data_IF_913355025600
#
_entry.id   IF_913355025600
#
_cell.length_a   1.000
_cell.length_b   1.000
_cell.length_c   1.000
_cell.angle_alpha   90.00
_cell.angle_beta   90.00
_cell.angle_gamma   90.00
#
_symmetry.space_group_name_H-M   'P 1'
#
loop_
_entity.id
_entity.type
_entity.pdbx_description
1 polymer ?
#
# COMPACT_ATOMS: atom_id res chain seq x y z
N UNK A 1 -73.30 14.26 3.88
CA UNK A 1 -72.76 13.17 4.56
C UNK A 1 -73.70 11.54 3.65
N UNK A 2 -72.81 10.71 4.02
CA UNK A 2 -73.47 9.73 3.57
C UNK A 2 -72.84 8.26 3.84
N UNK A 3 -73.89 7.32 4.35
CA UNK A 3 -73.27 6.42 5.84
C UNK A 3 -73.58 4.98 4.37
N UNK A 4 -72.09 4.02 5.05
CA UNK A 4 -72.53 2.60 4.96
C UNK A 4 -72.35 1.70 4.23
N UNK A 5 -71.21 0.97 4.43
CA UNK A 5 -71.53 -0.22 3.38
C UNK A 5 -70.63 -1.29 3.47
N UNK A 6 -70.32 -1.91 5.05
CA UNK A 6 -69.70 -3.40 5.36
C UNK A 6 -69.88 -4.42 4.74
N UNK A 7 -68.67 -5.25 4.10
CA UNK A 7 -68.77 -6.50 3.80
C UNK A 7 -68.23 -6.95 4.42
N UNK A 8 -67.84 -8.55 4.57
CA UNK A 8 -67.54 -9.31 5.49
C UNK A 8 -67.25 -10.28 4.40
N UNK A 9 -65.51 -10.78 4.54
CA UNK A 9 -64.96 -12.20 4.81
C UNK A 9 -65.11 -12.89 3.63
N UNK A 10 -64.06 -13.39 3.51
CA UNK A 10 -63.61 -14.22 2.18
C UNK A 10 -62.65 -14.91 2.90
N UNK A 11 -61.82 -15.49 4.01
CA UNK A 11 -60.70 -16.32 4.30
C UNK A 11 -59.95 -16.93 3.00
N UNK A 12 -58.42 -16.32 3.04
CA UNK A 12 -57.51 -17.50 2.30
C UNK A 12 -55.99 -17.74 3.57
N UNK A 13 -55.95 -18.49 4.25
CA UNK A 13 -55.06 -18.69 4.96
C UNK A 13 -53.52 -17.73 4.62
N UNK A 14 -52.98 -17.75 5.40
CA UNK A 14 -51.64 -16.98 5.17
C UNK A 14 -50.94 -18.03 5.33
N UNK A 15 -49.61 -18.03 4.78
CA UNK A 15 -48.54 -19.03 4.78
C UNK A 15 -47.77 -18.64 6.15
N UNK A 16 -47.37 -19.80 6.67
CA UNK A 16 -45.96 -19.59 8.04
C UNK A 16 -45.23 -18.69 7.99
N UNK A 17 -44.70 -18.41 8.59
CA UNK A 17 -43.09 -17.19 8.86
C UNK A 17 -42.44 -16.10 8.53
N UNK A 18 -43.38 -15.46 8.61
CA UNK A 18 -42.69 -13.44 8.59
C UNK A 18 -43.29 -12.70 9.93
N UNK A 19 -42.58 -12.60 10.92
CA UNK A 19 -42.70 -11.77 12.12
C UNK A 19 -43.79 -10.91 11.85
N UNK A 20 -44.71 -10.46 12.45
CA UNK A 20 -45.71 -9.23 12.24
C UNK A 20 -44.89 -8.02 13.06
N UNK A 21 -45.05 -6.89 12.66
CA UNK A 21 -44.69 -5.55 13.68
C UNK A 21 -45.58 -5.45 14.86
N UNK A 22 -44.91 -4.90 15.90
CA UNK A 22 -46.05 -4.90 17.35
C UNK A 22 -46.34 -3.59 17.01
N UNK A 23 -47.79 -4.16 17.21
CA UNK A 23 -48.56 -2.59 17.63
C UNK A 23 -48.16 -1.91 18.89
N UNK A 24 -48.61 -0.39 19.12
CA UNK A 24 -48.09 0.14 20.25
C UNK A 24 -48.99 0.08 21.21
N UNK A 25 -48.96 -0.54 22.07
CA UNK A 25 -49.60 -0.03 23.59
C UNK A 25 -49.60 -1.07 24.45
N UNK A 26 -49.11 -1.97 25.08
CA UNK A 26 -49.18 -3.15 25.99
C UNK A 26 -47.77 -3.42 27.01
N UNK A 27 -47.53 -3.67 27.97
CA UNK A 27 -46.74 -3.93 28.97
C UNK A 27 -46.23 -5.11 28.90
N UNK A 28 -44.52 -5.34 28.34
CA UNK A 28 -44.11 -6.55 28.54
C UNK A 28 -44.07 -7.32 30.13
N UNK A 29 -44.38 -8.71 29.99
CA UNK A 29 -44.30 -9.54 31.11
C UNK A 29 -43.00 -9.79 31.72
N UNK A 30 -43.00 -10.03 32.77
CA UNK A 30 -41.51 -10.53 33.07
C UNK A 30 -40.67 -11.82 32.81
N UNK A 31 -39.79 -12.29 32.15
CA UNK A 31 -39.08 -13.52 31.76
C UNK A 31 -38.85 -14.68 33.21
N UNK A 32 -39.70 -15.42 33.50
CA UNK A 32 -39.28 -16.57 33.99
C UNK A 32 -37.58 -17.17 33.92
N UNK A 33 -37.22 -17.10 35.59
CA UNK A 33 -36.16 -18.40 35.79
C UNK A 33 -35.84 -19.41 35.40
N UNK A 34 -34.91 -20.03 34.29
CA UNK A 34 -34.29 -21.51 34.22
C UNK A 34 -32.90 -21.30 34.24
N UNK A 35 -32.00 -22.32 35.27
CA UNK A 35 -30.78 -21.93 35.67
C UNK A 35 -29.53 -22.79 34.78
N UNK A 36 -28.50 -21.58 34.32
CA UNK A 36 -27.63 -21.71 33.61
C UNK A 36 -26.42 -22.52 34.71
N UNK A 37 -25.47 -23.31 33.60
CA UNK A 37 -24.50 -23.73 34.90
C UNK A 37 -23.77 -22.75 35.64
N UNK A 38 -22.95 -22.87 36.76
CA UNK A 38 -22.13 -22.13 36.89
C UNK A 38 -21.32 -21.63 35.79
N UNK A 39 -21.02 -20.62 35.99
CA UNK A 39 -19.74 -19.70 35.47
C UNK A 39 -19.00 -19.68 36.90
N UNK A 40 -17.38 -19.64 36.89
CA UNK A 40 -16.48 -19.20 37.88
C UNK A 40 -16.97 -17.76 38.58
N UNK A 41 -16.70 -17.50 39.34
CA UNK A 41 -16.59 -15.71 39.86
C UNK A 41 -15.33 -15.05 39.11
N UNK A 42 -16.12 -13.59 38.82
CA UNK A 42 -15.22 -13.16 37.98
C UNK A 42 -14.08 -12.24 39.22
N UNK A 43 -12.66 -12.82 38.90
CA UNK A 43 -11.30 -12.84 39.53
C UNK A 43 -11.51 -10.81 39.76
N UNK A 44 -10.95 -10.78 40.58
CA UNK A 44 -10.66 -9.33 40.52
C UNK A 44 -9.71 -9.16 39.37
N UNK A 45 -9.32 -7.80 38.49
CA UNK A 45 -8.62 -7.81 37.44
C UNK A 45 -7.62 -7.22 38.53
N UNK A 46 -6.31 -7.47 38.25
CA UNK A 46 -5.07 -6.57 39.21
C UNK A 46 -5.03 -4.99 38.31
N UNK A 47 -4.73 -4.13 39.04
CA UNK A 47 -4.83 -3.01 38.89
C UNK A 47 -4.08 -2.54 37.32
N UNK A 48 -4.69 -1.83 36.71
CA UNK A 48 -3.53 -1.48 35.35
C UNK A 48 -2.52 -0.71 35.97
N UNK A 49 -1.28 -0.71 35.47
CA UNK A 49 -0.32 0.19 35.16
C UNK A 49 -0.11 1.82 35.06
N UNK A 50 -0.25 2.54 36.26
CA UNK A 50 -0.49 3.98 35.18
C UNK A 50 0.51 4.30 34.00
N UNK A 51 -0.33 5.08 33.20
CA UNK A 51 0.26 5.57 31.80
C UNK A 51 1.85 6.32 32.67
N UNK A 52 3.15 5.81 31.88
CA UNK A 52 3.68 6.88 31.96
C UNK A 52 3.58 8.38 31.71
N UNK A 53 3.93 9.38 31.76
CA UNK A 53 4.13 10.86 31.12
C UNK A 53 4.73 10.68 29.69
N UNK A 54 3.94 11.49 29.42
CA UNK A 54 5.01 11.48 27.76
C UNK A 54 5.84 12.29 27.38
N UNK A 55 6.41 12.00 26.44
CA UNK A 55 7.88 12.87 26.44
C UNK A 55 7.66 14.19 26.28
N UNK A 56 8.68 15.29 26.95
CA UNK A 56 8.14 16.67 26.50
C UNK A 56 8.71 16.91 25.21
N UNK A 57 7.52 17.54 24.15
CA UNK A 57 7.87 18.42 22.93
C UNK A 57 9.16 18.80 22.63
N UNK A 58 9.88 18.06 21.44
CA UNK A 58 11.42 19.13 21.50
C UNK A 58 10.74 20.68 21.01
N UNK A 59 12.15 21.34 21.89
CA UNK A 59 11.91 22.33 21.55
C UNK A 59 12.22 22.95 19.77
N UNK A 60 12.03 23.81 19.37
CA UNK A 60 11.54 24.61 17.89
C UNK A 60 13.26 24.81 17.74
N UNK A 61 13.85 23.94 16.85
CA UNK A 61 15.33 24.02 16.00
C UNK A 61 15.64 25.37 15.36
N UNK A 62 16.83 25.89 15.08
CA UNK A 62 17.04 27.13 14.42
C UNK A 62 16.98 26.87 12.93
N UNK A 63 16.17 27.84 12.33
CA UNK A 63 15.88 26.92 10.96
C UNK A 63 17.31 27.19 9.64
N UNK A 64 17.45 25.78 9.00
CA UNK A 64 18.56 26.24 8.20
C UNK A 64 18.04 27.00 6.98
N UNK A 65 19.40 27.49 6.64
CA UNK A 65 18.92 28.28 5.04
C UNK A 65 18.54 27.44 4.12
N UNK A 66 17.26 27.91 3.39
CA UNK A 66 17.17 27.63 2.00
C UNK A 66 18.00 28.14 1.17
N UNK A 67 18.18 26.84 -0.04
CA UNK A 67 18.92 27.42 -1.13
C UNK A 67 18.36 28.62 -1.97
N UNK A 68 18.96 29.41 -2.75
CA UNK A 68 18.89 30.57 -3.81
C UNK A 68 17.95 30.17 -4.54
N UNK A 69 16.27 30.29 -4.92
CA UNK A 69 15.61 30.34 -5.92
C UNK A 69 15.76 31.50 -7.26
N UNK A 70 16.56 31.14 -8.28
CA UNK A 70 16.58 31.87 -9.47
C UNK A 70 15.32 32.35 -10.25
N UNK A 71 14.49 33.23 -9.56
CA UNK A 71 14.05 34.33 -10.42
C UNK A 71 12.86 34.97 -9.28
N UNK A 72 13.23 35.89 -9.40
CA UNK A 72 13.11 36.92 -8.93
C UNK A 72 11.59 37.25 -9.14
N UNK A 73 10.10 37.70 -8.91
CA UNK A 73 9.17 38.27 -8.91
C UNK A 73 9.16 39.71 -8.83
N UNK A 74 8.67 40.82 -9.69
CA UNK A 74 9.05 42.12 -9.66
C UNK A 74 9.25 42.87 -8.41
N UNK A 75 9.66 43.32 -8.25
CA UNK A 75 10.00 44.44 -7.20
C UNK A 75 8.64 45.40 -6.93
N UNK A 76 7.88 45.42 -6.06
CA UNK A 76 7.05 46.52 -5.40
C UNK A 76 7.95 47.38 -4.41
N UNK A 77 8.62 48.15 -4.92
CA UNK A 77 9.34 49.39 -4.58
C UNK A 77 8.06 50.17 -4.17
N UNK A 78 7.64 49.95 -2.68
CA UNK A 78 6.76 51.32 -2.10
C UNK A 78 7.44 51.78 -0.71
N UNK A 79 8.06 52.80 -0.97
CA UNK A 79 8.48 53.63 -0.35
C UNK A 79 7.47 54.89 -0.60
N UNK A 80 7.07 55.19 0.68
CA UNK A 80 5.99 56.57 0.56
C UNK A 80 4.75 56.15 0.26
N UNK A 81 3.72 56.03 0.99
CA UNK A 81 2.44 56.83 1.75
C UNK A 81 1.91 56.34 2.64
N UNK A 82 2.03 55.99 3.80
CA UNK A 82 0.84 55.01 4.66
C UNK A 82 0.25 56.62 5.09
N UNK A 83 -0.79 56.56 4.26
CA UNK A 83 -1.82 58.15 4.65
C UNK A 83 -3.18 58.29 3.79
N UNK A 84 -3.48 57.17 3.02
CA UNK A 84 -4.53 56.69 2.35
C UNK A 84 -5.62 55.71 2.72
N UNK A 85 -4.69 54.44 3.32
CA UNK A 85 -5.32 53.34 3.98
C UNK A 85 -6.15 53.66 5.36
N UNK A 86 -5.93 54.51 6.19
CA UNK A 86 -6.40 54.74 7.47
C UNK A 86 -7.70 55.99 6.72
N UNK A 87 -7.53 56.06 5.80
CA UNK A 87 -9.23 57.09 5.52
C UNK A 87 -10.35 56.32 5.42
N UNK A 88 -10.15 54.67 4.91
CA UNK A 88 -11.49 54.24 4.91
C UNK A 88 -11.90 53.57 6.93
N UNK A 89 -10.62 53.58 7.52
CA UNK A 89 -10.93 53.18 8.62
C UNK A 89 -11.25 54.39 9.64
N UNK A 90 -11.14 55.87 8.75
CA UNK A 90 -10.84 57.06 9.97
C UNK A 90 -12.79 57.66 9.72
N UNK A 91 -13.31 57.26 8.66
CA UNK A 91 -14.71 56.98 8.65
C UNK A 91 -15.60 56.53 9.32
N UNK A 92 -15.13 55.44 10.17
CA UNK A 92 -15.83 54.08 11.00
C UNK A 92 -15.12 54.93 12.40
N UNK A 93 -14.13 55.42 12.69
CA UNK A 93 -13.38 55.65 13.51
C UNK A 93 -13.92 56.74 14.62
N UNK A 94 -15.02 57.32 14.01
CA UNK A 94 -15.33 58.85 14.26
C UNK A 94 -16.56 58.57 14.50
N UNK A 95 -16.87 57.14 14.15
CA UNK A 95 -19.12 56.98 14.61
C UNK A 95 -19.02 56.06 15.93
N UNK A 96 -18.94 56.83 16.70
CA UNK A 96 -19.72 56.41 18.01
C UNK A 96 -18.57 55.58 19.05
N UNK A 97 -17.93 56.29 20.27
CA UNK A 97 -17.08 55.84 21.00
C UNK A 97 -17.97 54.88 21.99
N UNK A 98 -19.40 54.49 21.81
CA UNK A 98 -20.18 53.66 22.64
C UNK A 98 -19.91 52.45 22.38
N UNK A 99 -19.62 51.37 23.61
CA UNK A 99 -20.09 49.84 23.19
C UNK A 99 -20.07 49.06 22.04
N UNK A 100 -19.76 48.44 21.17
CA UNK A 100 -20.31 47.35 20.27
C UNK A 100 -21.86 47.43 20.21
N UNK A 101 -22.12 46.18 21.34
CA UNK A 101 -23.46 46.25 21.81
C UNK A 101 -24.16 47.26 22.20
N UNK A 102 -24.13 48.69 22.49
CA UNK A 102 -25.05 49.71 22.62
C UNK A 102 -25.43 49.83 21.03
N UNK A 103 -24.49 49.61 20.16
CA UNK A 103 -24.50 50.65 18.93
C UNK A 103 -25.53 49.42 18.24
N UNK A 104 -25.24 47.57 18.56
CA UNK A 104 -26.21 47.32 18.22
C UNK A 104 -27.93 47.12 18.69
N UNK A 105 -27.84 47.63 19.70
CA UNK A 105 -29.25 47.56 20.42
C UNK A 105 -29.20 49.19 20.27
N UNK A 106 -28.97 50.00 19.49
CA UNK A 106 -29.70 51.40 19.33
C UNK A 106 -30.45 51.40 17.83
N UNK A 107 -29.28 50.44 17.12
CA UNK A 107 -29.56 50.42 15.37
C UNK A 107 -31.09 49.36 15.76
N UNK A 108 -31.45 48.46 16.10
CA UNK A 108 -32.53 47.78 16.64
C UNK A 108 -33.47 48.60 17.15
N UNK A 109 -33.54 49.74 17.75
CA UNK A 109 -34.68 50.95 18.08
C UNK A 109 -34.64 51.90 17.46
N UNK A 110 -33.83 52.08 16.54
CA UNK A 110 -33.91 53.40 15.58
C UNK A 110 -34.45 52.73 14.51
N UNK A 111 -34.37 51.37 14.19
CA UNK A 111 -34.93 50.57 12.91
C UNK A 111 -36.64 50.63 13.35
N UNK A 112 -37.16 50.71 13.66
CA UNK A 112 -38.48 50.68 13.67
C UNK A 112 -39.39 49.75 13.95
N UNK A 113 -39.24 49.04 15.37
CA UNK A 113 -40.23 47.69 15.72
C UNK A 113 -40.56 46.63 15.12
N UNK A 114 -40.90 46.44 13.97
CA UNK A 114 -41.25 45.39 13.09
C UNK A 114 -40.45 43.99 12.16
N UNK A 115 -39.05 44.45 12.49
CA UNK A 115 -38.02 43.63 11.64
C UNK A 115 -37.28 43.12 12.43
N UNK A 116 -37.56 43.00 13.56
CA UNK A 116 -36.51 41.77 14.23
C UNK A 116 -35.12 42.71 14.92
N UNK A 117 -33.81 42.43 15.19
CA UNK A 117 -32.75 42.76 15.55
C UNK A 117 -32.04 42.80 14.56
N UNK A 118 -30.72 43.10 14.18
CA UNK A 118 -30.25 43.75 13.30
C UNK A 118 -29.43 42.39 12.97
N UNK A 119 -28.39 41.70 13.73
CA UNK A 119 -28.13 40.67 13.83
C UNK A 119 -28.79 39.15 13.55
N UNK A 120 -30.40 38.96 13.53
CA UNK A 120 -31.52 38.30 13.28
C UNK A 120 -31.61 38.84 11.76
N UNK A 121 -31.38 40.25 11.33
CA UNK A 121 -31.42 40.51 9.87
C UNK A 121 -30.49 39.65 9.17
N UNK A 122 -29.45 40.21 9.61
CA UNK A 122 -28.29 39.40 9.02
C UNK A 122 -27.82 37.89 8.76
N UNK A 123 -28.72 37.24 9.84
CA UNK A 123 -28.62 35.68 9.83
C UNK A 123 -29.57 35.31 8.65
N UNK A 124 -30.45 36.10 8.16
CA UNK A 124 -31.47 35.97 7.59
C UNK A 124 -31.23 36.07 5.96
N UNK A 125 -30.33 37.35 5.82
CA UNK A 125 -29.99 37.94 4.51
C UNK A 125 -28.54 37.25 4.09
N UNK A 126 -28.05 36.75 5.11
CA UNK A 126 -26.21 36.24 4.89
C UNK A 126 -26.01 35.05 5.45
N UNK A 127 -26.78 34.44 6.64
CA UNK A 127 -26.23 32.98 7.29
C UNK A 127 -26.69 31.83 6.50
N UNK A 128 -27.55 31.99 5.86
CA UNK A 128 -28.19 31.13 4.64
C UNK A 128 -27.86 31.21 3.41
N UNK A 129 -27.18 32.06 3.03
CA UNK A 129 -27.09 31.85 1.32
C UNK A 129 -25.85 31.22 0.96
N UNK A 130 -24.85 31.20 1.97
CA UNK A 130 -23.41 30.95 1.74
C UNK A 130 -23.61 29.28 2.10
N UNK A 131 -24.39 28.97 3.19
CA UNK A 131 -24.57 27.73 3.55
C UNK A 131 -25.43 26.74 2.45
N UNK A 132 -26.64 27.20 2.12
CA UNK A 132 -26.99 26.95 0.70
C UNK A 132 -26.27 26.54 -0.53
N UNK A 133 -25.38 27.56 -1.11
CA UNK A 133 -24.44 27.55 -2.18
C UNK A 133 -23.57 26.29 -1.93
N UNK A 134 -22.61 26.25 -0.85
CA UNK A 134 -21.92 25.27 -0.48
C UNK A 134 -22.93 23.89 -0.61
N UNK A 135 -23.74 24.02 0.40
CA UNK A 135 -24.26 22.41 -0.27
C UNK A 135 -24.75 22.10 -1.36
N UNK A 136 -25.30 22.99 -2.51
CA UNK A 136 -25.31 22.67 -3.43
C UNK A 136 -24.44 22.56 -4.52
N UNK A 137 -23.43 23.45 -3.84
CA UNK A 137 -21.36 23.09 -4.81
C UNK A 137 -21.26 21.78 -4.46
N UNK A 138 -21.23 21.35 -2.71
CA UNK A 138 -20.74 19.62 -2.17
C UNK A 138 -21.67 18.99 -2.93
N UNK A 139 -22.99 18.87 -3.32
CA UNK A 139 -23.93 18.08 -3.33
C UNK A 139 -23.35 17.89 -4.93
N UNK A 140 -23.28 19.15 -5.59
CA UNK A 140 -22.98 18.87 -7.49
C UNK A 140 -21.44 18.30 -7.70
N UNK A 141 -20.54 18.43 -6.61
CA UNK A 141 -19.58 17.59 -6.69
C UNK A 141 -19.38 16.16 -6.52
N UNK A 142 -20.43 16.00 -5.54
CA UNK A 142 -20.49 14.65 -5.58
C UNK A 142 -21.25 13.66 -6.34
N UNK A 143 -22.50 15.03 -6.71
CA UNK A 143 -22.89 13.95 -8.05
C UNK A 143 -22.01 13.91 -9.31
N UNK A 144 -21.17 14.82 -9.48
CA UNK A 144 -19.75 15.27 -10.40
C UNK A 144 -19.42 13.87 -10.41
N UNK A 145 -18.56 13.64 -9.33
CA UNK A 145 -18.18 12.11 -8.98
C UNK A 145 -18.73 10.96 -9.07
N UNK A 146 -19.51 10.64 -8.66
CA UNK A 146 -20.82 9.47 -9.16
C UNK A 146 -20.95 9.71 -10.06
N UNK A 147 -21.24 10.46 -11.37
CA UNK A 147 -21.16 10.67 -12.58
C UNK A 147 -19.89 10.15 -13.23
N UNK A 148 -19.00 10.50 -13.30
CA UNK A 148 -17.53 10.36 -13.45
C UNK A 148 -17.50 8.60 -13.11
N UNK A 149 -17.95 8.37 -12.22
CA UNK A 149 -18.13 6.63 -11.84
C UNK A 149 -18.89 5.68 -12.56
N UNK A 150 -19.88 6.35 -12.46
CA UNK A 150 -20.79 6.04 -13.41
C UNK A 150 -20.99 5.44 -15.06
N UNK A 151 -19.78 6.80 -15.48
CA UNK A 151 -19.88 6.92 -17.31
C UNK A 151 -18.52 6.17 -17.24
N UNK A 152 -17.66 5.84 -16.44
CA UNK A 152 -16.28 5.01 -16.55
C UNK A 152 -16.53 4.04 -17.32
N UNK A 153 -15.97 3.14 -18.25
CA UNK A 153 -16.13 2.36 -18.66
C UNK A 153 -15.90 1.30 -17.60
N UNK A 154 -16.65 0.01 -17.34
CA UNK A 154 -16.79 -0.97 -16.41
C UNK A 154 -15.55 -1.93 -17.06
N UNK A 155 -14.05 -2.10 -16.16
CA UNK A 155 -13.18 -2.81 -16.59
C UNK A 155 -13.50 -4.00 -16.05
N UNK A 156 -14.67 -4.88 -16.75
CA UNK A 156 -14.04 -6.25 -16.15
C UNK A 156 -12.75 -7.16 -16.64
N UNK A 157 -12.53 -7.49 -15.48
CA UNK A 157 -11.09 -8.47 -15.58
C UNK A 157 -11.41 -9.62 -16.54
N UNK A 158 -11.22 -9.86 -17.50
CA UNK A 158 -11.15 -10.67 -18.65
C UNK A 158 -10.21 -11.09 -18.14
N UNK A 159 -10.06 -12.42 -17.25
CA UNK A 159 -9.23 -13.48 -16.54
C UNK A 159 -8.97 -14.13 -18.46
N UNK A 160 -8.49 -13.27 -19.13
CA UNK A 160 -7.95 -14.06 -20.68
C UNK A 160 -7.76 -14.96 -20.64
N UNK A 161 -8.72 -16.52 -20.34
CA UNK A 161 -9.00 -17.43 -19.85
C UNK A 161 -7.11 -18.11 -19.42
N UNK A 162 -7.30 -17.86 -18.46
CA UNK A 162 -5.71 -18.38 -17.37
C UNK A 162 -5.65 -20.06 -18.25
N UNK A 163 -7.10 -21.13 -17.99
CA UNK A 163 -6.94 -21.82 -18.25
C UNK A 163 -6.73 -21.94 -19.85
N UNK A 164 -7.25 -21.26 -20.62
CA UNK A 164 -6.86 -21.18 -22.25
C UNK A 164 -5.51 -21.27 -22.43
N UNK A 165 -4.59 -20.07 -21.80
CA UNK A 165 -3.41 -20.36 -21.81
C UNK A 165 -2.61 -21.31 -21.49
N UNK A 166 -3.13 -22.24 -20.57
CA UNK A 166 -2.65 -23.25 -20.14
C UNK A 166 -2.92 -24.50 -20.65
N UNK A 167 -4.04 -24.23 -21.42
CA UNK A 167 -4.52 -25.62 -22.59
C UNK A 167 -3.35 -25.28 -23.68
N UNK A 168 -2.76 -23.91 -23.71
CA UNK A 168 -2.18 -23.45 -25.33
C UNK A 168 -0.40 -24.46 -25.01
N UNK A 169 -0.43 -23.74 -23.29
CA UNK A 169 0.80 -24.36 -23.04
C UNK A 169 1.25 -25.47 -23.12
N UNK A 170 0.13 -26.19 -22.50
CA UNK A 170 0.28 -27.81 -22.99
C UNK A 170 0.51 -28.64 -23.79
N UNK A 171 -0.39 -27.62 -24.74
CA UNK A 171 -0.01 -28.20 -26.31
C UNK A 171 1.25 -28.15 -27.09
N UNK A 172 2.02 -27.18 -26.75
CA UNK A 172 3.24 -26.71 -26.97
C UNK A 172 4.39 -27.68 -26.50
N UNK A 173 4.09 -28.14 -25.02
CA UNK A 173 4.35 -28.63 -23.81
C UNK A 173 4.92 -30.25 -24.72
N UNK A 174 3.43 -30.85 -25.01
CA UNK A 174 3.42 -32.11 -25.75
C UNK A 174 4.03 -32.41 -26.90
N UNK A 175 4.07 -31.29 -27.88
CA UNK A 175 4.64 -31.35 -29.02
C UNK A 175 6.53 -30.97 -28.74
N UNK A 176 6.61 -30.29 -28.07
CA UNK A 176 8.42 -30.33 -27.94
C UNK A 176 8.41 -31.91 -27.08
N UNK A 177 7.83 -32.43 -26.74
CA UNK A 177 8.19 -33.90 -26.27
C UNK A 177 8.26 -34.23 -27.05
N UNK A 178 7.60 -34.51 -28.14
CA UNK A 178 7.11 -35.57 -29.44
C UNK A 178 8.73 -35.32 -30.16
N UNK A 179 8.78 -33.73 -30.41
CA UNK A 179 9.99 -33.63 -31.57
C UNK A 179 11.55 -33.79 -30.91
N UNK A 180 11.42 -32.98 -29.50
CA UNK A 180 13.01 -33.62 -28.75
C UNK A 180 13.41 -35.19 -28.99
N UNK A 181 13.06 -35.77 -29.00
CA UNK A 181 13.46 -37.74 -29.43
C UNK A 181 13.69 -37.77 -31.03
N UNK A 182 13.13 -37.14 -31.86
CA UNK A 182 13.69 -37.24 -33.18
C UNK A 182 14.62 -36.38 -33.04
N UNK A 183 14.85 -34.99 -32.97
CA UNK A 183 15.96 -33.99 -32.71
C UNK A 183 17.43 -34.84 -32.18
N UNK A 184 17.26 -35.53 -30.94
CA UNK A 184 18.21 -36.01 -30.23
C UNK A 184 18.92 -37.38 -31.41
N UNK A 185 17.89 -38.48 -31.98
CA UNK A 185 17.99 -39.37 -33.15
C UNK A 185 18.76 -38.75 -34.68
N UNK A 186 17.54 -37.46 -35.14
CA UNK A 186 19.06 -36.72 -36.19
C UNK A 186 20.18 -36.62 -35.58
N UNK A 187 20.62 -35.90 -34.61
CA UNK A 187 21.52 -35.61 -33.58
C UNK A 187 22.67 -36.86 -34.20
N UNK A 188 22.46 -37.94 -33.47
CA UNK A 188 23.17 -39.38 -33.08
C UNK A 188 23.54 -39.45 -34.31
N UNK A 189 22.59 -39.78 -35.45
CA UNK A 189 22.73 -40.15 -36.82
C UNK A 189 23.67 -39.10 -37.35
N UNK A 190 23.74 -37.81 -36.90
CA UNK A 190 24.46 -36.93 -37.79
C UNK A 190 23.50 -36.17 -39.05
N UNK A 191 22.08 -36.77 -39.42
CA UNK A 191 21.18 -36.50 -40.46
C UNK A 191 20.99 -34.53 -40.19
N UNK A 192 22.60 -33.94 -41.15
CA UNK A 192 22.51 -32.33 -40.98
C UNK A 192 21.23 -32.06 -41.62
N UNK A 193 19.92 -32.39 -42.73
CA UNK A 193 19.09 -32.57 -43.06
C UNK A 193 17.93 -32.03 -42.58
N UNK A 194 17.76 -32.80 -41.36
CA UNK A 194 16.67 -32.96 -40.60
C UNK A 194 16.83 -32.18 -39.29
N UNK A 195 18.17 -32.38 -39.10
CA UNK A 195 18.49 -30.75 -37.44
C UNK A 195 18.46 -29.34 -38.39
N UNK A 196 18.59 -28.79 -39.76
CA UNK A 196 18.32 -27.89 -40.05
C UNK A 196 16.76 -27.66 -40.80
N UNK A 197 16.16 -28.37 -40.10
CA UNK A 197 14.58 -28.54 -40.29
C UNK A 197 13.64 -28.35 -39.15
N UNK A 198 14.40 -29.16 -37.87
CA UNK A 198 13.59 -29.18 -36.58
C UNK A 198 14.29 -28.12 -35.73
N UNK A 199 15.18 -27.74 -35.94
CA UNK A 199 16.09 -26.21 -35.32
C UNK A 199 14.85 -25.13 -34.91
N UNK A 200 14.83 -24.37 -36.18
CA UNK A 200 13.93 -23.90 -36.21
C UNK A 200 12.21 -23.81 -36.02
N UNK A 201 12.11 -24.71 -35.53
CA UNK A 201 10.74 -25.31 -35.27
C UNK A 201 10.60 -26.04 -33.46
N UNK A 202 11.97 -25.84 -33.24
CA UNK A 202 11.82 -26.02 -31.57
C UNK A 202 12.17 -24.89 -30.96
N UNK A 203 12.89 -24.09 -31.61
CA UNK A 203 13.16 -22.82 -31.32
C UNK A 203 11.73 -21.87 -31.41
N UNK A 204 10.87 -22.08 -32.25
CA UNK A 204 9.90 -21.05 -32.31
C UNK A 204 9.14 -21.58 -31.43
N UNK A 205 8.93 -23.26 -31.04
CA UNK A 205 8.14 -23.74 -29.81
C UNK A 205 8.65 -23.38 -28.53
N UNK A 206 9.80 -23.46 -28.63
CA UNK A 206 10.17 -22.98 -26.94
C UNK A 206 9.82 -21.21 -26.69
N UNK A 207 10.15 -20.43 -28.00
CA UNK A 207 9.89 -19.08 -27.87
C UNK A 207 8.36 -18.52 -27.69
N UNK A 208 7.64 -19.15 -27.68
CA UNK A 208 6.10 -19.31 -28.00
C UNK A 208 5.74 -19.82 -26.03
N UNK A 209 6.40 -20.88 -25.94
CA UNK A 209 6.16 -21.57 -24.72
C UNK A 209 6.48 -20.54 -23.81
N UNK A 210 8.09 -19.77 -23.77
CA UNK A 210 8.11 -18.80 -22.61
C UNK A 210 7.77 -17.44 -23.20
N UNK A 211 7.00 -17.33 -23.65
CA UNK A 211 5.57 -16.25 -24.48
C UNK A 211 4.65 -16.51 -23.29
N UNK A 212 3.88 -17.63 -23.43
CA UNK A 212 2.64 -17.71 -22.83
C UNK A 212 2.76 -17.99 -21.06
N UNK A 213 4.15 -18.96 -20.96
CA UNK A 213 4.22 -18.62 -19.58
C UNK A 213 4.57 -17.37 -18.81
N UNK A 214 5.24 -16.55 -19.69
CA UNK A 214 5.38 -15.00 -18.84
C UNK A 214 4.14 -14.28 -19.23
N UNK A 215 3.04 -14.56 -19.76
CA UNK A 215 1.75 -14.34 -19.80
C UNK A 215 1.10 -15.02 -18.39
N UNK A 216 0.95 -15.97 -18.63
CA UNK A 216 0.44 -16.66 -17.43
C UNK A 216 0.92 -16.14 -15.55
N UNK A 217 2.81 -16.21 -16.04
CA UNK A 217 3.26 -15.53 -14.63
C UNK A 217 2.64 -14.38 -14.46
N UNK A 218 2.12 -13.27 -14.94
CA UNK A 218 1.87 -11.97 -15.29
C UNK A 218 3.41 -10.94 -15.60
N UNK A 219 3.80 -11.45 -15.90
CA UNK A 219 5.49 -11.17 -16.48
C UNK A 219 4.66 -10.68 -18.02
N UNK A 220 4.83 -9.21 -18.44
CA UNK A 220 4.33 -9.24 -19.74
C UNK A 220 5.66 -9.16 -20.66
N UNK A 221 5.73 -9.80 -22.34
CA UNK A 221 6.59 -10.17 -22.75
C UNK A 221 7.29 -8.63 -23.50
N UNK A 222 8.25 -8.10 -22.65
CA UNK A 222 9.11 -7.45 -22.73
C UNK A 222 9.80 -7.40 -24.16
N UNK A 223 9.46 -6.45 -25.14
CA UNK A 223 10.32 -6.80 -26.19
C UNK A 223 12.04 -6.49 -26.32
N UNK A 224 12.84 -6.36 -27.06
CA UNK A 224 14.41 -6.74 -26.81
C UNK A 224 14.70 -4.74 -26.78
N UNK A 225 14.71 -4.77 -25.18
CA UNK A 225 15.24 -3.44 -25.04
C UNK A 225 17.05 -4.23 -24.89
N UNK A 226 17.68 -3.16 -25.45
CA UNK A 226 19.37 -3.24 -24.67
C UNK A 226 19.45 -3.34 -23.45
N UNK A 227 20.42 -4.05 -22.87
CA UNK A 227 20.75 -3.69 -21.62
C UNK A 227 20.09 -2.32 -20.79
N UNK A 228 19.53 -3.05 -19.42
CA UNK A 228 19.25 -2.06 -18.27
C UNK A 228 18.42 -3.15 -17.24
N UNK A 229 19.44 -3.54 -16.45
CA UNK A 229 19.41 -4.26 -15.36
C UNK A 229 18.21 -3.89 -14.48
N UNK A 230 16.56 -4.54 -14.52
CA UNK A 230 15.98 -4.42 -13.22
C UNK A 230 15.34 -5.95 -13.00
N UNK A 231 15.78 -6.03 -11.99
CA UNK A 231 15.92 -7.73 -11.27
C UNK A 231 14.62 -8.67 -11.76
N UNK A 232 15.24 -9.68 -12.39
CA UNK A 232 14.14 -11.13 -12.61
C UNK A 232 13.71 -11.34 -11.19
N UNK A 233 12.38 -11.78 -10.72
CA UNK A 233 12.40 -12.68 -9.86
C UNK A 233 13.45 -14.00 -10.07
N UNK A 234 14.42 -12.99 -9.58
CA UNK A 234 15.69 -14.11 -8.65
C UNK A 234 14.96 -15.01 -8.09
N UNK A 235 14.61 -16.17 -8.49
CA UNK A 235 14.14 -17.40 -7.63
C UNK A 235 14.67 -17.23 -6.01
N UNK A 236 14.50 -17.42 -4.77
CA UNK A 236 14.99 -17.29 -3.62
C UNK A 236 16.55 -17.73 -3.76
N UNK A 237 16.34 -18.63 -4.24
CA UNK A 237 17.28 -19.78 -4.79
C UNK A 237 18.62 -19.12 -6.21
N UNK A 238 18.19 -18.40 -6.68
CA UNK A 238 19.38 -17.73 -7.55
C UNK A 238 20.06 -16.72 -7.19
N UNK A 239 18.96 -15.35 -5.91
CA UNK A 239 19.48 -15.08 -5.14
C UNK A 239 20.32 -15.03 -4.38
N UNK A 240 20.03 -16.25 -3.50
CA UNK A 240 21.06 -17.16 -2.91
C UNK A 240 22.38 -17.83 -3.62
N UNK A 241 22.38 -17.92 -4.61
CA UNK A 241 24.07 -18.22 -5.61
C UNK A 241 24.43 -17.12 -5.80
N UNK A 242 23.67 -15.47 -6.03
CA UNK A 242 24.72 -14.61 -6.20
C UNK A 242 25.19 -14.05 -5.02
N UNK A 243 24.46 -14.01 -4.02
CA UNK A 243 24.91 -14.09 -2.28
C UNK A 243 25.97 -15.06 -1.69
N UNK A 244 26.22 -16.47 -2.78
CA UNK A 244 26.98 -17.03 -2.14
C UNK A 244 28.39 -16.64 -2.83
N UNK A 245 28.28 -16.07 -4.34
CA UNK A 245 29.27 -15.25 -4.74
C UNK A 245 29.84 -14.14 -4.50
N UNK A 246 29.18 -13.27 -4.04
CA UNK A 246 29.81 -12.08 -3.47
C UNK A 246 30.30 -12.48 -1.86
N UNK A 247 29.77 -13.14 -1.61
CA UNK A 247 30.63 -13.32 0.29
C UNK A 247 32.01 -14.82 -0.37
N UNK A 248 32.13 -15.23 -1.44
CA UNK A 248 32.98 -15.31 -1.40
C UNK A 248 34.30 -14.45 -1.52
N UNK A 249 34.06 -13.51 -2.63
CA UNK A 249 34.56 -12.66 -3.29
C UNK A 249 35.40 -11.61 -1.52
N UNK A 250 33.93 -11.49 -1.68
CA UNK A 250 34.53 -10.38 0.27
C UNK A 250 35.26 -10.97 1.07
N UNK A 251 35.00 -12.25 1.34
CA UNK A 251 36.25 -13.01 2.46
C UNK A 251 36.99 -13.49 1.73
N UNK A 252 37.61 -13.49 0.42
CA UNK A 252 38.70 -13.91 -0.23
C UNK A 252 39.65 -12.47 0.05
N UNK A 253 39.02 -11.37 -0.68
CA UNK A 253 39.83 -9.67 -0.51
C UNK A 253 40.15 -9.48 0.69
N UNK A 254 39.35 -9.28 1.86
CA UNK A 254 39.24 -8.78 2.56
C UNK A 254 39.23 -8.98 3.93
N UNK A 255 39.23 -10.47 4.19
CA UNK A 255 40.06 -11.23 5.05
C UNK A 255 41.51 -11.48 5.59
N UNK A 256 42.41 -11.02 7.05
CA UNK A 256 43.23 -11.65 7.58
C UNK A 256 43.88 -12.93 7.45
N UNK A 257 44.70 -13.51 6.60
CA UNK A 257 45.48 -14.39 6.29
C UNK A 257 45.44 -15.59 7.44
N UNK A 258 45.28 -15.07 9.05
CA UNK A 258 45.69 -15.55 10.28
C UNK A 258 44.23 -16.33 10.37
N UNK A 259 43.23 -15.33 10.14
CA UNK A 259 41.98 -15.89 10.54
C UNK A 259 41.20 -16.84 9.29
N UNK A 260 41.15 -16.53 7.92
CA UNK A 260 41.19 -17.32 7.12
C UNK A 260 41.47 -18.74 7.38
N UNK A 261 43.09 -19.00 7.97
CA UNK A 261 43.78 -20.19 8.70
C UNK A 261 43.06 -20.47 9.67
N UNK A 262 42.54 -19.80 10.86
CA UNK A 262 41.93 -20.69 11.87
C UNK A 262 39.95 -21.05 11.42
N UNK A 263 39.75 -20.12 10.30
CA UNK A 263 38.36 -20.99 9.92
C UNK A 263 38.54 -21.76 8.80
N UNK A 264 39.39 -22.17 7.96
CA UNK A 264 39.94 -23.55 7.42
C UNK A 264 39.97 -24.83 8.21
N UNK A 265 40.44 -24.09 9.64
CA UNK A 265 41.00 -25.20 11.09
C UNK A 265 39.68 -25.42 11.38
N UNK A 266 38.42 -24.88 11.33
CA UNK A 266 37.31 -24.48 12.17
C UNK A 266 36.41 -25.96 12.41
N UNK A 267 35.80 -26.46 12.20
CA UNK A 267 34.25 -27.48 12.17
C UNK A 267 33.09 -26.93 11.02
N UNK A 268 33.34 -25.88 10.91
CA UNK A 268 32.31 -24.93 10.22
C UNK A 268 32.66 -24.53 8.88
N UNK A 269 34.36 -24.74 9.05
CA UNK A 269 34.28 -24.81 7.30
C UNK A 269 34.18 -25.94 6.60
N UNK A 270 33.61 -26.80 6.91
CA UNK A 270 32.77 -27.89 5.88
C UNK A 270 31.71 -27.87 5.81
N UNK A 271 30.71 -26.81 6.29
CA UNK A 271 29.55 -26.36 5.93
C UNK A 271 29.87 -25.42 5.17
N UNK A 272 30.66 -24.42 5.19
CA UNK A 272 30.91 -23.24 4.24
C UNK A 272 31.70 -23.60 2.44
N UNK A 273 32.06 -24.70 2.80
CA UNK A 273 32.61 -24.92 1.67
C UNK A 273 31.73 -26.11 0.29
N UNK A 274 30.55 -27.10 1.62
CA UNK A 274 29.88 -27.68 0.73
C UNK A 274 28.54 -26.82 0.33
N UNK A 275 28.19 -25.55 0.92
CA UNK A 275 27.39 -24.52 0.83
C UNK A 275 27.59 -23.88 -0.27
N UNK A 276 29.27 -23.62 -0.48
CA UNK A 276 29.80 -22.39 -1.52
C UNK A 276 30.36 -23.87 -2.89
N UNK A 277 29.90 -24.97 -2.85
CA UNK A 277 30.34 -25.61 -3.41
C UNK A 277 29.43 -25.92 -5.05
N UNK A 278 28.04 -26.20 -4.16
CA UNK A 278 26.72 -25.91 -4.74
C UNK A 278 25.82 -25.47 -4.33
N UNK A 279 25.56 -24.10 -4.39
CA UNK A 279 24.65 -23.23 -3.64
C UNK A 279 23.16 -23.82 -3.54
N UNK A 280 22.85 -24.43 -5.29
CA UNK A 280 21.51 -24.40 -5.64
C UNK A 280 21.39 -25.69 -5.08
N UNK A 281 22.48 -26.50 -4.46
CA UNK A 281 21.62 -28.30 -4.16
C UNK A 281 21.23 -27.89 -2.87
N UNK A 282 21.49 -26.50 -1.71
CA UNK A 282 22.04 -26.86 -0.21
C UNK A 282 20.25 -26.95 0.18
N UNK A 283 20.00 -27.25 1.48
CA UNK A 283 18.56 -27.00 2.37
C UNK A 283 18.53 -25.98 2.81
N UNK A 284 18.06 -25.44 2.79
CA UNK A 284 17.40 -24.14 3.62
C UNK A 284 18.17 -24.33 5.01
N UNK A 285 18.17 -25.10 6.19
CA UNK A 285 18.99 -25.25 7.31
C UNK A 285 20.50 -25.36 7.03
N UNK A 286 21.00 -25.75 6.27
CA UNK A 286 22.65 -25.20 5.66
C UNK A 286 22.49 -24.07 5.24
N UNK A 287 21.89 -23.18 4.23
CA UNK A 287 21.83 -21.81 3.94
C UNK A 287 21.86 -20.73 5.36
N UNK A 288 20.80 -20.95 6.48
CA UNK A 288 20.59 -20.55 7.58
C UNK A 288 21.94 -20.75 7.84
N UNK A 289 22.94 -21.88 7.92
CA UNK A 289 24.09 -21.81 8.74
C UNK A 289 24.93 -21.62 8.52
N UNK A 290 25.64 -21.20 7.04
CA UNK A 290 25.82 -20.61 6.14
C UNK A 290 26.43 -18.99 6.50
N UNK A 291 24.70 -18.33 6.34
CA UNK A 291 24.61 -17.20 6.89
C UNK A 291 25.07 -16.70 7.92
N UNK A 292 24.81 -17.46 9.24
CA UNK A 292 25.82 -17.15 10.36
C UNK A 292 26.90 -17.46 10.45
N UNK A 293 27.69 -18.47 9.57
CA UNK A 293 28.92 -18.45 9.37
C UNK A 293 29.92 -17.15 8.96
N UNK A 294 29.03 -16.46 7.95
CA UNK A 294 29.40 -15.52 7.04
C UNK A 294 29.18 -14.24 8.14
N UNK A 295 28.68 -14.22 8.63
CA UNK A 295 28.02 -13.20 9.33
C UNK A 295 29.23 -12.61 10.60
N UNK A 296 29.53 -14.11 11.30
CA UNK A 296 30.42 -14.10 12.62
C UNK A 296 31.91 -13.61 11.78
N UNK A 297 32.29 -14.17 10.89
CA UNK A 297 33.09 -13.61 9.61
C UNK A 297 33.57 -12.23 9.65
N UNK A 298 32.22 -12.06 8.89
CA UNK A 298 32.23 -10.47 8.49
C UNK A 298 32.38 -9.23 9.16
N UNK A 299 32.16 -10.02 10.86
CA UNK A 299 32.61 -9.52 11.84
C UNK A 299 33.87 -9.22 12.59
N UNK A 300 34.45 -10.07 12.26
CA UNK A 300 36.35 -10.54 12.24
C UNK A 300 36.75 -9.32 11.33
N UNK A 301 36.51 -8.89 10.23
CA UNK A 301 36.75 -7.89 8.70
C UNK A 301 37.38 -6.42 9.99
N UNK A 302 38.18 -5.72 9.11
CA UNK A 302 38.09 -3.82 9.37
C UNK A 302 37.19 -3.07 8.98
N UNK A 303 36.58 -2.27 10.18
CA UNK A 303 35.59 -1.16 9.71
C UNK A 303 35.88 -0.68 8.35
N UNK A 304 36.83 -0.74 7.96
CA UNK A 304 37.32 0.19 6.35
C UNK A 304 36.53 -0.79 5.13
N UNK A 305 37.30 -1.95 5.46
CA UNK A 305 36.77 -3.19 4.34
C UNK A 305 34.97 -3.23 4.54
N UNK A 306 34.39 -3.80 5.92
CA UNK A 306 32.83 -3.38 5.58
C UNK A 306 32.43 -2.00 5.26
N UNK A 307 32.45 -0.44 5.37
CA UNK A 307 31.75 0.28 4.98
C UNK A 307 32.39 0.20 3.77
N UNK A 308 33.30 -0.01 3.65
CA UNK A 308 33.24 -0.39 1.81
C UNK A 308 32.17 -0.96 0.99
N UNK A 309 31.88 -2.15 1.64
CA UNK A 309 30.89 -3.23 1.32
C UNK A 309 29.21 -2.67 1.49
N UNK A 310 29.06 -1.87 2.39
CA UNK A 310 27.87 -1.67 2.99
C UNK A 310 27.65 -0.54 1.75
N UNK A 311 28.54 0.23 1.51
CA UNK A 311 28.53 1.33 0.10
C UNK A 311 28.05 0.95 -1.33
N UNK A 312 28.51 -0.70 -1.23
CA UNK A 312 28.51 -1.67 -2.63
C UNK A 312 27.08 -1.82 -2.97
N UNK A 313 26.37 -2.14 -3.90
CA UNK A 313 25.71 -2.86 -4.86
C UNK A 313 25.39 -3.85 -4.20
N UNK A 314 26.02 -4.75 -4.10
CA UNK A 314 26.44 -5.85 -3.48
C UNK A 314 25.65 -5.79 -2.01
N UNK A 315 25.68 -4.76 -1.42
CA UNK A 315 25.12 -5.37 0.24
C UNK A 315 23.27 -5.49 0.16
N UNK A 316 22.71 -4.69 -0.89
CA UNK A 316 21.76 -4.81 -0.93
C UNK A 316 21.16 -6.13 -0.81
N UNK A 317 21.24 -7.22 -1.96
CA UNK A 317 21.51 -8.57 -2.33
C UNK A 317 22.32 -9.29 -0.74
N UNK A 318 22.92 -8.71 -0.23
CA UNK A 318 23.44 -9.46 0.78
C UNK A 318 22.47 -9.25 2.30
N UNK A 319 22.25 -8.08 2.04
CA UNK A 319 20.69 -7.89 3.19
C UNK A 319 19.42 -8.63 2.99
N UNK A 320 19.37 -8.80 1.88
CA UNK A 320 17.87 -9.33 1.47
C UNK A 320 18.02 -10.70 1.93
N UNK A 321 18.62 -11.45 1.75
CA UNK A 321 19.27 -12.82 2.14
C UNK A 321 19.20 -12.94 3.25
N UNK A 322 20.30 -12.17 4.36
CA UNK A 322 20.59 -12.23 5.38
C UNK A 322 19.35 -12.12 6.18
N UNK A 323 18.54 -11.41 6.05
CA UNK A 323 17.28 -10.94 6.55
C UNK A 323 16.13 -11.88 6.65
N UNK A 324 16.32 -12.91 5.36
CA UNK A 324 15.48 -14.27 5.28
C UNK A 324 15.80 -15.58 5.93
N UNK A 325 17.26 -15.74 6.27
CA UNK A 325 17.76 -16.65 6.81
C UNK A 325 17.99 -16.49 8.44
N UNK A 326 18.18 -15.12 8.79
CA UNK A 326 18.13 -14.63 10.24
C UNK A 326 17.22 -14.66 11.60
N UNK A 327 15.65 -15.30 11.24
CA UNK A 327 14.69 -15.76 11.80
C UNK A 327 14.83 -16.74 12.48
#
# INVERSE_FOLDING_TARGET
GLRKGKKKDTQTPPAPGLPLPPLPGMPLPPPNAMPLPATPAPASLPEAPTPAPLPAAPSPLPAAPMPPSENPPPAATNDSSSSEENKYGELWAKRSDKPLQQIFGHIDRLSKKDTGSLLDRYADRFGHSLDREIVVLRKKDREAKLSEIRDAPTVELIEEDEESLENQLAAIEDELRSLRPEYQAAKASGDSAILAQLRPILEGLMSERKSIKAMIQGEQPSAPTVASEAPAEDSEEDLFVTFVGIVDDLLGSDLPEEVVSQFINSDEFGIYQEVAGDPDSASDDLRAQFVSIVDAQLGNMSEESVNSFVASPDFEIYSSVATHYQA
#
